data_IF_364390386313
#
_entry.id   IF_364390386313
#
_cell.length_a   1.000
_cell.length_b   1.000
_cell.length_c   1.000
_cell.angle_alpha   90.00
_cell.angle_beta   90.00
_cell.angle_gamma   90.00
#
_symmetry.space_group_name_H-M   'P 1'
#
loop_
_entity.id
_entity.type
_entity.pdbx_description
1 polymer ?
#
# COMPACT_ATOMS: atom_id res chain seq x y z
N UNK A 1 -5.30 -11.10 -1.42
CA UNK A 1 -4.28 -10.26 -0.74
C UNK A 1 -3.85 -8.69 -0.81
N UNK A 2 -3.63 -7.75 -1.76
CA UNK A 2 -3.46 -6.65 -2.20
C UNK A 2 -4.50 -5.61 -2.31
N UNK A 3 -6.35 -6.61 -2.57
CA UNK A 3 -7.18 -6.47 -2.47
C UNK A 3 -7.40 -4.92 -1.24
N UNK A 4 -7.78 -3.68 -1.82
CA UNK A 4 -8.64 -2.66 -0.79
C UNK A 4 -9.48 -3.16 -0.21
N UNK A 5 -9.56 -2.12 1.25
CA UNK A 5 -10.71 -2.66 2.03
C UNK A 5 -12.18 -2.70 1.67
N UNK A 6 -12.69 -1.80 0.71
CA UNK A 6 -13.89 -1.61 -0.08
C UNK A 6 -14.03 -2.88 -0.83
N UNK A 7 -13.17 -2.87 -1.34
CA UNK A 7 -13.01 -4.67 -2.68
C UNK A 7 -13.78 -5.89 -1.79
N UNK A 8 -12.76 -5.92 -0.79
CA UNK A 8 -13.16 -6.78 0.32
C UNK A 8 -14.51 -7.00 1.04
N UNK A 9 -15.12 -5.98 0.86
CA UNK A 9 -15.91 -5.49 1.80
C UNK A 9 -17.21 -5.61 0.91
N UNK A 10 -17.35 -6.02 -0.51
CA UNK A 10 -18.24 -6.12 -1.70
C UNK A 10 -18.46 -4.84 -2.49
N UNK A 11 -18.00 -3.80 -1.95
CA UNK A 11 -17.92 -2.44 -2.73
C UNK A 11 -17.33 -2.59 -4.33
N UNK A 12 -18.04 -1.14 -4.75
CA UNK A 12 -17.81 -1.25 -6.28
C UNK A 12 -16.03 -0.99 -6.47
N UNK A 13 -15.50 -1.33 -7.84
CA UNK A 13 -14.09 -1.31 -8.03
C UNK A 13 -14.14 -0.02 -8.54
N UNK A 14 -12.89 0.86 -8.34
CA UNK A 14 -12.33 2.05 -8.65
C UNK A 14 -10.94 1.98 -9.15
N UNK A 15 -10.27 3.00 -10.02
CA UNK A 15 -9.13 3.18 -9.84
C UNK A 15 -8.17 3.43 -8.73
N UNK A 16 -9.31 4.16 -7.20
CA UNK A 16 -8.34 3.73 -6.00
C UNK A 16 -8.14 2.60 -5.57
N UNK A 17 -8.92 1.70 -5.93
CA UNK A 17 -8.38 0.27 -4.83
C UNK A 17 -7.01 -0.10 -5.75
N UNK A 18 -6.87 0.12 -7.09
CA UNK A 18 -5.62 0.24 -7.62
C UNK A 18 -4.60 0.60 -7.24
N UNK A 19 -4.23 2.11 -6.43
CA UNK A 19 -3.73 2.61 -5.86
C UNK A 19 -3.63 1.71 -4.76
N UNK A 20 -4.30 1.56 -3.82
CA UNK A 20 -4.33 0.49 -2.91
C UNK A 20 -3.54 -0.88 -2.83
N UNK A 21 -3.99 -1.00 -3.67
CA UNK A 21 -3.11 -2.43 -4.29
C UNK A 21 -1.51 -2.00 -4.49
N UNK A 22 -1.52 -1.25 -5.63
CA UNK A 22 -0.11 -0.59 -6.15
C UNK A 22 1.00 -0.48 -4.78
N UNK A 23 0.26 0.19 -3.45
CA UNK A 23 1.05 0.61 -2.01
C UNK A 23 1.23 -0.80 -1.62
N UNK A 24 0.81 -1.83 -1.47
CA UNK A 24 1.05 -3.02 -1.19
C UNK A 24 1.99 -3.63 -1.45
N UNK A 25 2.07 -3.47 -3.01
CA UNK A 25 2.85 -4.35 -3.62
C UNK A 25 4.38 -3.54 -3.59
N UNK A 26 4.17 -1.94 -3.62
CA UNK A 26 5.61 -1.47 -3.27
C UNK A 26 6.15 -1.30 -1.51
N UNK A 27 5.06 -2.10 -0.44
CA UNK A 27 5.56 -2.82 0.33
C UNK A 27 6.23 -4.47 0.64
N UNK A 28 5.60 -4.59 -0.24
CA UNK A 28 6.15 -6.40 -0.49
C UNK A 28 7.50 -6.37 -1.35
N UNK A 29 7.43 -5.60 -2.14
CA UNK A 29 8.71 -5.78 -2.72
C UNK A 29 10.21 -4.61 -2.08
N UNK A 30 10.02 -4.03 -1.27
CA UNK A 30 10.75 -3.54 -0.19
C UNK A 30 10.88 -3.64 0.80
N UNK A 31 10.28 -4.15 1.66
CA UNK A 31 10.44 -4.87 2.33
C UNK A 31 10.90 -6.41 2.44
N UNK A 32 10.40 -6.95 1.46
CA UNK A 32 11.13 -8.34 1.61
C UNK A 32 10.23 -9.45 2.60
N UNK A 33 9.71 -8.70 3.17
CA UNK A 33 8.58 -9.55 3.94
C UNK A 33 7.32 -10.58 3.46
N UNK A 34 7.09 -11.32 4.15
CA UNK A 34 5.74 -12.37 3.39
C UNK A 34 4.47 -11.02 3.75
N UNK A 35 3.21 -11.36 3.06
CA UNK A 35 2.07 -10.51 3.35
C UNK A 35 1.51 -11.62 4.33
N UNK A 36 1.35 -10.63 5.85
CA UNK A 36 0.51 -11.60 6.14
C UNK A 36 0.59 -12.95 6.59
N UNK A 37 1.90 -12.97 7.00
CA UNK A 37 2.16 -14.75 7.06
C UNK A 37 1.52 -15.68 8.12
N UNK A 38 0.90 -15.31 8.74
CA UNK A 38 0.21 -15.78 9.95
C UNK A 38 -1.44 -16.07 10.09
N UNK A 39 -2.00 -15.46 8.55
CA UNK A 39 -3.12 -15.12 8.78
C UNK A 39 -3.73 -16.03 7.51
N UNK A 40 -4.92 -16.82 8.01
CA UNK A 40 -5.74 -17.28 6.75
C UNK A 40 -6.63 -16.16 6.03
N UNK A 41 -6.91 -16.74 4.71
CA UNK A 41 -7.98 -15.46 3.96
C UNK A 41 -8.50 -14.70 4.78
N UNK A 42 -9.79 -15.48 5.54
CA UNK A 42 -10.60 -14.96 6.32
C UNK A 42 -10.08 -13.91 7.04
N UNK A 43 -8.97 -14.06 8.08
CA UNK A 43 -8.47 -13.59 8.43
C UNK A 43 -8.20 -11.48 8.14
N UNK A 44 -7.56 -12.18 7.04
CA UNK A 44 -7.19 -11.46 6.13
C UNK A 44 -7.98 -10.04 5.94
N UNK A 45 -9.30 -11.01 5.53
CA UNK A 45 -10.44 -10.15 4.99
C UNK A 45 -11.16 -9.26 5.87
N UNK A 46 -11.10 -9.88 6.90
CA UNK A 46 -12.05 -9.17 8.28
C UNK A 46 -10.84 -8.01 8.66
N UNK A 47 -9.57 -8.03 8.88
CA UNK A 47 -8.69 -7.61 9.50
C UNK A 47 -8.30 -6.20 8.84
N UNK A 48 -8.41 -6.47 7.19
CA UNK A 48 -7.62 -5.12 6.43
C UNK A 48 -9.04 -4.49 6.34
N UNK A 49 -10.29 -5.01 6.40
CA UNK A 49 -11.53 -4.07 6.35
C UNK A 49 -11.76 -3.42 7.42
N UNK A 50 -11.12 -3.74 9.00
CA UNK A 50 -11.23 -3.03 10.49
C UNK A 50 -9.87 -2.05 10.34
N UNK A 51 -9.04 -1.89 9.36
CA UNK A 51 -7.75 -1.30 9.53
C UNK A 51 -6.55 -1.68 9.40
N UNK A 52 -6.54 -3.53 9.16
CA UNK A 52 -4.85 -3.89 9.53
C UNK A 52 -3.98 -3.71 8.17
N UNK A 53 -2.78 -3.39 8.10
CA UNK A 53 -1.83 -3.20 7.03
C UNK A 53 -0.57 -3.81 7.30
N UNK A 54 0.20 -4.28 6.25
CA UNK A 54 1.34 -4.98 7.09
C UNK A 54 2.02 -3.96 7.72
N UNK A 55 3.48 -4.04 8.49
CA UNK A 55 4.31 -3.07 9.66
C UNK A 55 5.21 -2.32 8.17
N UNK A 56 4.61 -0.99 8.12
CA UNK A 56 5.22 0.23 7.87
C UNK A 56 7.14 0.20 8.09
N UNK A 57 7.05 -0.36 9.38
CA UNK A 57 8.76 0.23 9.68
C UNK A 57 9.49 -0.59 9.19
N UNK A 58 9.00 -1.36 8.40
CA UNK A 58 9.94 -2.52 7.71
C UNK A 58 10.40 -1.62 6.64
N UNK A 59 10.14 -0.83 6.16
CA UNK A 59 10.10 0.17 5.06
C UNK A 59 11.11 1.05 5.63
N UNK A 60 12.35 0.91 4.76
CA UNK A 60 13.95 1.94 5.62
C UNK A 60 13.80 3.51 5.21
N UNK A 61 12.73 3.52 3.61
CA UNK A 61 12.91 5.00 3.09
C UNK A 61 11.69 5.75 3.58
N UNK A 62 12.27 6.99 4.42
CA UNK A 62 10.97 7.77 4.83
C UNK A 62 10.14 8.21 4.14
N UNK A 63 10.51 8.60 2.91
CA UNK A 63 9.74 9.14 1.88
C UNK A 63 9.17 8.23 1.29
N UNK A 64 9.16 6.88 1.02
CA UNK A 64 8.48 5.82 0.39
C UNK A 64 7.77 5.11 1.16
N UNK A 65 7.82 5.06 2.85
CA UNK A 65 6.43 4.57 3.56
C UNK A 65 6.03 6.03 3.43
N UNK A 66 5.93 6.82 3.92
CA UNK A 66 4.42 7.81 3.55
C UNK A 66 4.13 7.99 2.32
N UNK A 67 5.07 7.41 1.53
CA UNK A 67 4.23 7.08 -0.12
C UNK A 67 2.72 6.00 0.18
N UNK A 68 3.72 4.92 0.76
CA UNK A 68 2.95 3.78 0.96
C UNK A 68 1.82 3.71 2.05
N UNK A 69 1.77 4.64 2.87
CA UNK A 69 1.25 4.92 3.74
C UNK A 69 -0.10 5.83 3.07
N UNK A 70 0.12 6.86 2.18
CA UNK A 70 -1.14 7.25 1.58
C UNK A 70 -2.13 6.49 0.09
N UNK A 71 -1.25 5.63 -0.16
CA UNK A 71 -1.76 4.76 -0.97
C UNK A 71 -2.84 3.75 -0.11
N UNK A 72 -2.50 3.28 0.87
CA UNK A 72 -3.36 1.90 1.55
C UNK A 72 -4.44 2.61 2.47
N UNK A 73 -4.23 3.96 2.51
CA UNK A 73 -5.72 4.81 3.47
C UNK A 73 -7.13 4.10 3.13
N UNK A 74 -7.60 3.80 4.49
CA UNK A 74 -8.64 3.39 4.81
C UNK A 74 -9.68 3.95 3.10
N UNK A 75 -10.28 5.05 3.54
CA UNK A 75 -11.10 5.72 2.52
C UNK A 75 -10.07 5.87 1.20
N UNK A 76 -11.05 5.37 0.35
CA UNK A 76 -10.48 5.82 -1.28
C UNK A 76 -9.95 7.07 -1.67
N UNK A 77 -11.11 7.77 -1.03
CA UNK A 77 -10.72 9.53 -1.39
C UNK A 77 -9.60 10.35 -0.86
N UNK A 78 -9.23 9.46 -0.31
CA UNK A 78 -7.44 9.97 1.10
C UNK A 78 -6.55 9.34 0.03
N UNK A 79 -6.61 8.29 -0.66
CA UNK A 79 -5.39 7.95 -1.42
C UNK A 79 -5.05 9.02 -2.79
N UNK A 80 -3.87 9.11 -3.04
CA UNK A 80 -3.10 9.92 -4.33
C UNK A 80 -3.91 8.71 -5.60
N UNK A 81 -3.71 9.81 -6.43
CA UNK A 81 -4.41 9.40 -8.09
C UNK A 81 -2.66 8.53 -8.16
N UNK A 82 -2.40 7.63 -9.42
CA UNK A 82 -1.65 6.75 -9.89
C UNK A 82 -0.31 8.16 -10.80
N UNK A 83 -0.80 8.95 -11.28
CA UNK A 83 -0.25 10.15 -11.90
C UNK A 83 0.41 11.16 -10.66
N UNK A 84 0.00 10.85 -9.39
CA UNK A 84 0.95 11.44 -8.15
C UNK A 84 1.67 10.49 -7.51
N UNK A 85 1.24 9.17 -7.45
CA UNK A 85 2.24 8.21 -7.29
C UNK A 85 3.56 7.97 -8.00
N UNK A 86 3.69 8.40 -9.79
CA UNK A 86 4.19 8.18 -10.40
C UNK A 86 5.40 9.26 -10.45
N UNK A 87 4.59 10.67 -10.14
CA UNK A 87 5.73 11.71 -9.55
C UNK A 87 6.55 11.39 -8.40
N UNK A 88 5.78 11.03 -7.06
CA UNK A 88 5.97 10.59 -5.99
C UNK A 88 7.72 9.99 -6.11
N UNK A 89 7.04 8.90 -7.10
CA UNK A 89 8.54 7.73 -7.13
C UNK A 89 9.29 8.27 -7.79
N UNK A 90 9.31 9.08 -8.75
CA UNK A 90 10.19 9.72 -9.65
C UNK A 90 11.33 10.62 -8.39
N UNK A 91 10.40 11.30 -7.51
CA UNK A 91 11.44 12.57 -7.10
C UNK A 91 12.31 11.55 -5.86
N UNK A 92 11.37 10.33 -4.98
CA UNK A 92 12.16 9.78 -4.16
C UNK A 92 13.46 8.93 -4.76
N UNK A 93 12.95 8.45 -6.17
CA UNK A 93 14.04 7.69 -7.12
C UNK A 93 15.47 8.65 -6.55
N UNK A 94 14.86 9.94 -7.40
CA UNK A 94 16.18 11.17 -7.18
C UNK A 94 16.65 10.93 -5.72
N UNK A 95 15.40 11.31 -4.78
CA UNK A 95 16.46 11.71 -3.48
C UNK A 95 17.06 10.29 -2.99
N UNK A 96 16.46 9.20 -3.26
CA UNK A 96 17.02 8.07 -1.90
C UNK A 96 17.75 6.87 -2.67
N UNK A 97 17.34 6.81 -4.20
CA UNK A 97 17.53 5.40 -4.47
C UNK A 97 19.36 5.73 -5.90
N UNK A 98 19.36 7.63 -6.23
CA UNK A 98 20.30 7.92 -6.52
C UNK A 98 22.05 7.52 -5.56
N UNK A 99 21.79 7.33 -4.41
CA UNK A 99 23.33 7.39 -3.37
C UNK A 99 23.54 5.46 -3.61
N UNK A 100 21.98 4.67 -3.89
CA UNK A 100 22.46 3.50 -3.98
C UNK A 100 22.97 2.94 -5.24
#
# INVERSE_FOLDING_TARGET
DYAAPEVLDGQSYSNSCDVYSFGVCLWRMFSDQPLYPDLTMYDVITRVVAGLRPPIESITSPLLADLIQHCWKHSPNDRPTMDEVTTALKEIHSSDFRTL
#
